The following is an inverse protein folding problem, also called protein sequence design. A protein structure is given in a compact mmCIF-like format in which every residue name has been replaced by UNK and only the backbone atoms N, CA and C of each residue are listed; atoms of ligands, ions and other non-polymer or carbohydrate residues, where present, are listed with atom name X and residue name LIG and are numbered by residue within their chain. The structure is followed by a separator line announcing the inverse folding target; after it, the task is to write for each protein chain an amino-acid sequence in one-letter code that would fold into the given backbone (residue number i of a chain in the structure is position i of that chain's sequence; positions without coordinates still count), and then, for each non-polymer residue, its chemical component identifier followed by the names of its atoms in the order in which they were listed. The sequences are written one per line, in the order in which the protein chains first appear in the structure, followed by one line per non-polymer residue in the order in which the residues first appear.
data_IF_251660815489
#
_entry.id   IF_251660815489
#
_cell.length_a   1.000
_cell.length_b   1.000
_cell.length_c   1.000
_cell.angle_alpha   90.00
_cell.angle_beta   90.00
_cell.angle_gamma   90.00
#
_symmetry.space_group_name_H-M   'P 1'
#
loop_
_entity.id
_entity.type
_entity.pdbx_description
1 polymer ?
#
# COMPACT_ATOMS: atom_id res chain seq x y z
N UNK A 1 19.91 8.55 -19.25
CA UNK A 1 18.34 7.85 -19.37
C UNK A 1 18.55 7.14 -18.76
N UNK A 2 17.52 6.80 -18.10
CA UNK A 2 17.00 5.34 -17.07
C UNK A 2 15.31 5.32 -17.56
N UNK A 3 15.10 3.79 -18.01
CA UNK A 3 13.78 3.26 -18.13
C UNK A 3 13.73 2.75 -17.01
N UNK A 4 12.92 2.46 -15.68
CA UNK A 4 12.76 1.41 -14.83
C UNK A 4 11.29 1.33 -14.76
N UNK A 5 10.58 -0.06 -14.31
CA UNK A 5 9.22 -0.31 -14.29
C UNK A 5 9.51 -0.86 -12.89
N UNK A 6 7.96 -1.31 -12.38
CA UNK A 6 7.89 -1.66 -10.87
C UNK A 6 7.87 -0.37 -10.07
N UNK A 7 6.76 -0.37 -9.36
CA UNK A 7 6.14 0.41 -8.24
C UNK A 7 7.17 1.01 -7.62
N UNK A 8 7.53 0.06 -6.66
CA UNK A 8 8.39 -0.48 -5.80
C UNK A 8 10.10 0.42 -6.10
N UNK A 9 10.39 -0.28 -7.07
CA UNK A 9 11.83 -0.24 -7.76
C UNK A 9 11.76 1.37 -8.50
N UNK A 10 10.82 1.73 -8.84
CA UNK A 10 10.93 3.44 -8.90
C UNK A 10 10.57 4.43 -7.74
N UNK A 11 10.48 3.90 -6.74
CA UNK A 11 10.06 4.72 -5.41
C UNK A 11 11.12 4.31 -4.82
N UNK A 12 11.98 3.24 -4.71
CA UNK A 12 13.32 3.27 -4.27
C UNK A 12 14.66 3.71 -4.70
N UNK A 13 14.41 4.31 -6.07
CA UNK A 13 15.48 4.98 -7.44
C UNK A 13 15.14 6.10 -7.08
N UNK A 14 13.88 6.51 -6.90
CA UNK A 14 13.85 7.90 -6.92
C UNK A 14 14.10 8.46 -5.19
N UNK A 15 14.27 8.05 -4.57
CA UNK A 15 14.54 8.11 -2.78
C UNK A 15 15.62 8.01 -2.77
N UNK A 16 16.60 7.00 -3.11
CA UNK A 16 17.80 6.42 -3.22
C UNK A 16 18.94 7.59 -4.28
N UNK A 17 18.41 8.16 -5.18
CA UNK A 17 19.23 9.16 -6.10
C UNK A 17 18.97 10.69 -5.91
N UNK A 18 17.87 10.98 -5.53
CA UNK A 18 17.55 12.30 -5.55
C UNK A 18 16.39 12.43 -4.33
N UNK A 19 16.23 11.88 -3.37
CA UNK A 19 15.98 11.80 -2.25
C UNK A 19 16.78 12.50 -0.88
N UNK A 20 17.70 12.61 -1.17
CA UNK A 20 18.61 13.52 -0.12
C UNK A 20 19.14 12.94 1.01
N UNK A 21 18.83 11.21 1.08
CA UNK A 21 18.47 11.12 2.84
C UNK A 21 17.08 11.09 3.22
N UNK A 22 16.17 11.72 2.76
CA UNK A 22 14.40 11.69 2.96
C UNK A 22 13.83 10.94 2.40
N UNK A 23 12.94 10.62 3.62
CA UNK A 23 11.81 9.41 3.36
C UNK A 23 12.15 7.86 2.70
N UNK A 24 13.73 7.91 3.54
CA UNK A 24 14.29 6.74 3.08
C UNK A 24 15.20 6.34 4.55
N UNK A 25 14.89 5.50 5.36
CA UNK A 25 16.08 4.89 6.53
C UNK A 25 17.38 4.84 6.02
N UNK A 26 18.23 5.26 6.79
CA UNK A 26 19.49 4.77 6.20
C UNK A 26 19.66 3.23 6.63
N UNK A 27 20.45 2.28 5.83
CA UNK A 27 20.95 1.07 6.18
C UNK A 27 21.31 0.67 7.92
N UNK A 28 21.95 1.38 8.14
CA UNK A 28 22.30 1.31 9.57
C UNK A 28 21.29 1.71 10.64
N UNK A 29 20.00 2.08 10.14
CA UNK A 29 18.60 2.09 11.04
C UNK A 29 18.15 0.97 11.70
N UNK A 30 17.59 1.17 12.67
CA UNK A 30 17.03 0.28 12.99
C UNK A 30 15.69 0.29 12.46
N UNK A 31 15.43 1.73 12.10
CA UNK A 31 13.91 1.15 11.02
C UNK A 31 14.17 0.63 10.00
N UNK A 32 15.40 0.77 9.48
CA UNK A 32 15.63 0.17 7.93
C UNK A 32 14.86 -1.45 7.59
N UNK A 33 15.06 -2.39 8.51
CA UNK A 33 14.33 -4.03 8.21
C UNK A 33 12.89 -3.47 8.46
N UNK A 34 12.02 -2.93 9.18
CA UNK A 34 10.73 -2.29 8.81
C UNK A 34 10.44 -1.67 7.44
N UNK A 35 11.09 -0.71 7.44
CA UNK A 35 10.74 -0.14 5.74
C UNK A 35 10.94 -1.08 4.43
N UNK A 36 11.83 -2.08 4.80
CA UNK A 36 11.99 -2.77 3.51
C UNK A 36 10.56 -3.34 3.78
N UNK A 37 10.42 -4.43 4.65
CA UNK A 37 9.39 -4.98 4.76
C UNK A 37 7.89 -4.35 4.15
N UNK A 38 7.82 -3.49 5.22
CA UNK A 38 6.78 -2.47 4.19
C UNK A 38 6.45 -1.94 3.32
N UNK A 39 7.92 -1.52 2.38
CA UNK A 39 7.82 -1.17 0.95
C UNK A 39 7.39 -2.52 0.17
N UNK A 40 7.84 -3.46 0.77
CA UNK A 40 7.62 -4.74 -0.17
C UNK A 40 6.46 -5.38 -0.01
N UNK A 41 5.40 -5.63 1.02
CA UNK A 41 4.47 -5.41 1.37
C UNK A 41 3.06 -5.23 0.94
N UNK A 42 3.29 -4.14 0.16
CA UNK A 42 2.22 -3.48 -0.44
C UNK A 42 2.20 -4.31 -1.75
N UNK A 43 3.37 -4.95 -2.57
CA UNK A 43 2.97 -5.52 -4.15
C UNK A 43 2.78 -6.89 -3.95
N UNK A 44 3.63 -7.28 -2.92
CA UNK A 44 3.99 -8.71 -2.43
C UNK A 44 2.54 -9.04 -1.79
N UNK A 45 1.75 -8.46 -0.97
CA UNK A 45 0.71 -9.30 0.03
C UNK A 45 -0.99 -8.71 -0.82
N UNK A 46 -0.43 -7.12 -0.77
CA UNK A 46 -1.91 -6.31 -0.71
C UNK A 46 -2.38 -6.48 -2.12
N UNK A 47 -1.67 -5.91 -3.12
CA UNK A 47 -2.01 -6.15 -4.35
C UNK A 47 -2.59 -7.21 -5.21
N UNK A 48 -1.92 -8.17 -4.96
CA UNK A 48 -2.38 -9.26 -5.75
C UNK A 48 -4.24 -10.08 -5.06
N UNK A 49 -4.13 -9.66 -4.19
CA UNK A 49 -5.98 -10.03 -4.02
C UNK A 49 -6.64 -9.05 -4.40
N UNK A 50 -6.02 -7.53 -4.57
CA UNK A 50 -6.99 -6.56 -4.84
C UNK A 50 -6.96 -6.56 -6.59
N UNK A 51 -6.03 -6.99 -7.30
CA UNK A 51 -5.59 -7.33 -8.73
C UNK A 51 -6.90 -8.61 -9.28
N UNK A 52 -6.98 -9.75 -8.48
CA UNK A 52 -7.79 -10.38 -8.66
C UNK A 52 -9.38 -9.83 -8.52
N UNK A 53 -9.70 -8.91 -7.26
CA UNK A 53 -10.75 -8.67 -7.09
C UNK A 53 -11.40 -7.22 -8.54
N UNK A 54 -10.46 -6.56 -9.13
CA UNK A 54 -10.31 -6.04 -10.48
C UNK A 54 -10.45 -6.56 -11.64
N UNK A 55 -9.76 -7.67 -11.25
CA UNK A 55 -10.35 -8.73 -12.89
C UNK A 55 -11.35 -9.14 -13.15
N UNK A 56 -12.23 -9.89 -11.59
CA UNK A 56 -13.18 -10.30 -11.96
C UNK A 56 -14.48 -9.17 -11.33
N UNK A 57 -14.71 -8.26 -11.26
CA UNK A 57 -15.15 -7.92 -11.10
C UNK A 57 -15.76 -6.07 -11.87
N UNK A 58 -14.57 -5.89 -12.49
CA UNK A 58 -14.37 -4.74 -13.53
C UNK A 58 -14.21 -5.00 -15.01
N UNK A 59 -12.80 -5.77 -14.83
CA UNK A 59 -12.38 -6.45 -16.32
C UNK A 59 -12.48 -7.44 -16.41
N UNK A 60 -13.56 -8.40 -16.14
CA UNK A 60 -13.71 -9.61 -16.98
C UNK A 60 -15.20 -8.90 -17.38
N UNK A 61 -16.11 -9.33 -18.29
CA UNK A 61 -17.32 -9.50 -18.98
C UNK A 61 -17.96 -10.59 -17.60
N UNK A 62 -19.63 -10.03 -17.49
CA UNK A 62 -20.02 -10.64 -16.41
C UNK A 62 -20.05 -12.28 -16.54
N UNK A 63 -20.53 -13.02 -18.04
CA UNK A 63 -20.45 -13.87 -17.85
C UNK A 63 -19.27 -15.10 -17.64
N UNK A 64 -18.36 -14.54 -17.42
CA UNK A 64 -16.87 -14.65 -17.11
C UNK A 64 -16.15 -14.56 -16.13
N UNK A 65 -17.03 -13.86 -14.99
CA UNK A 65 -16.75 -13.81 -13.74
C UNK A 65 -17.02 -14.69 -12.74
N UNK A 66 -16.15 -14.82 -11.52
CA UNK A 66 -15.94 -15.94 -11.06
C UNK A 66 -16.46 -15.36 -9.53
N UNK A 67 -17.59 -15.81 -8.71
CA UNK A 67 -17.88 -15.14 -7.61
C UNK A 67 -16.65 -15.25 -6.22
N UNK A 68 -16.74 -17.53 -6.30
CA UNK A 68 -15.21 -17.92 -5.74
C UNK A 68 -14.25 -17.29 -5.64
N UNK A 69 -13.62 -16.48 -6.88
CA UNK A 69 -12.49 -15.65 -6.97
C UNK A 69 -12.26 -14.66 -6.08
N UNK A 70 -13.88 -14.04 -6.48
CA UNK A 70 -13.52 -12.87 -5.42
C UNK A 70 -13.75 -12.68 -3.84
N UNK A 71 -14.77 -13.90 -3.49
CA UNK A 71 -14.82 -13.94 -1.81
C UNK A 71 -13.51 -14.70 -1.21
N UNK A 72 -12.69 -15.27 -1.83
CA UNK A 72 -11.49 -15.63 -1.77
C UNK A 72 -10.20 -14.41 -1.28
N UNK A 73 -10.32 -13.70 -2.38
CA UNK A 73 -9.38 -12.90 -2.52
C UNK A 73 -9.59 -11.93 -1.52
N UNK A 74 -11.06 -11.35 -1.12
CA UNK A 74 -11.80 -10.85 -0.23
C UNK A 74 -11.03 -11.17 0.78
N UNK A 75 -11.00 -12.53 1.40
CA UNK A 75 -10.54 -12.86 2.44
C UNK A 75 -9.46 -12.77 2.82
N UNK A 76 -8.82 -13.24 1.68
CA UNK A 76 -6.80 -12.99 1.87
C UNK A 76 -6.59 -11.20 2.44
N UNK A 77 -7.69 -10.45 1.38
CA UNK A 77 -6.92 -8.98 1.47
C UNK A 77 -7.31 -8.60 2.97
N UNK A 78 -8.67 -9.10 3.38
CA UNK A 78 -9.27 -8.93 5.04
C UNK A 78 -7.71 -9.22 5.88
N UNK A 79 -7.05 -10.10 5.80
CA UNK A 79 -6.02 -10.48 6.86
C UNK A 79 -4.87 -10.05 6.09
N UNK A 80 -4.55 -9.46 4.96
CA UNK A 80 -3.45 -8.58 4.84
C UNK A 80 -3.57 -7.01 5.56
N UNK A 81 -4.81 -6.37 5.49
CA UNK A 81 -4.92 -5.31 6.16
C UNK A 81 -5.00 -5.32 7.63
N UNK A 82 -5.46 -6.29 8.03
CA UNK A 82 -5.65 -6.35 9.85
C UNK A 82 -4.08 -6.49 9.81
N UNK A 83 -2.95 -7.42 9.16
CA UNK A 83 -1.93 -7.23 9.71
C UNK A 83 -0.90 -5.76 9.74
N UNK A 84 -1.54 -5.35 9.13
CA UNK A 84 -1.49 -3.37 8.83
C UNK A 84 -2.16 -2.61 10.15
N UNK A 85 -3.30 -3.59 10.07
CA UNK A 85 -4.15 -2.41 11.67
C UNK A 85 -3.19 -2.81 12.70
N UNK A 86 -2.84 -3.99 13.06
CA UNK A 86 -2.07 -4.62 13.89
C UNK A 86 -0.48 -4.28 14.56
N UNK A 87 0.18 -3.48 13.26
CA UNK A 87 1.30 -3.35 12.90
C UNK A 87 1.04 -1.34 13.31
N UNK A 88 0.50 -1.32 12.81
CA UNK A 88 0.10 0.41 12.88
C UNK A 88 -0.31 1.02 14.30
N UNK A 89 -0.94 -0.05 15.27
CA UNK A 89 -1.24 0.00 16.77
C UNK A 89 -0.33 1.14 17.35
N UNK A 90 -0.17 2.23 17.31
CA UNK A 90 0.56 3.46 18.02
C UNK A 90 1.12 4.12 17.75
N UNK A 91 0.84 3.54 16.33
CA UNK A 91 2.29 4.65 14.79
C UNK A 91 1.81 5.61 14.27
N UNK A 92 2.39 6.38 13.72
CA UNK A 92 1.67 7.22 13.43
C UNK A 92 2.33 6.99 11.19
N UNK A 93 3.28 6.61 11.35
CA UNK A 93 3.90 5.79 9.66
C UNK A 93 4.29 4.49 10.25
N UNK A 94 4.81 3.88 8.83
CA UNK A 94 4.32 2.31 9.04
C UNK A 94 5.90 1.84 9.80
N UNK A 95 6.71 2.81 9.07
CA UNK A 95 8.33 2.65 9.39
C UNK A 95 8.72 3.60 10.32
N UNK A 96 8.36 4.13 11.45
CA UNK A 96 8.92 5.27 11.94
C UNK A 96 7.87 6.76 11.70
N UNK A 97 9.29 7.55 10.52
CA UNK A 97 8.91 8.52 9.85
C UNK A 97 8.48 8.10 8.62
N UNK A 98 7.45 9.61 8.03
CA UNK A 98 6.96 9.28 6.60
C UNK A 98 8.06 8.94 5.74
N UNK A 99 8.12 7.68 4.89
CA UNK A 99 8.85 7.06 4.29
C UNK A 99 7.73 6.58 2.42
N UNK A 100 9.08 6.05 1.89
CA UNK A 100 8.56 5.02 0.90
C UNK A 100 7.91 4.06 1.05
N UNK A 101 8.36 3.55 2.16
CA UNK A 101 6.93 2.42 3.09
C UNK A 101 5.88 2.61 3.11
N UNK A 102 5.22 4.11 3.32
CA UNK A 102 4.00 4.70 3.42
C UNK A 102 3.55 5.15 2.10
N UNK A 103 4.24 5.51 1.36
CA UNK A 103 3.97 5.52 -0.41
C UNK A 103 3.63 4.50 -0.87
N UNK A 104 4.11 3.53 -0.54
CA UNK A 104 3.51 2.06 -1.33
C UNK A 104 2.51 1.54 -0.31
N UNK A 105 2.57 1.43 0.56
CA UNK A 105 1.65 0.55 1.59
C UNK A 105 0.39 1.24 2.03
N UNK A 106 0.65 2.44 2.03
CA UNK A 106 -0.69 3.71 2.00
C UNK A 106 -1.35 3.95 1.24
N UNK A 107 -0.79 3.94 0.19
CA UNK A 107 -1.52 3.92 -1.59
C UNK A 107 -1.91 2.13 -1.87
N UNK A 108 -1.60 1.22 -1.64
CA UNK A 108 -2.28 0.11 -1.92
C UNK A 108 -3.80 -0.22 -0.68
N UNK A 109 -3.53 0.47 0.70
CA UNK A 109 -4.71 0.61 1.89
C UNK A 109 -5.44 1.44 1.25
N UNK A 110 -5.25 2.43 0.65
CA UNK A 110 -6.36 3.49 -0.35
C UNK A 110 -6.93 2.75 -1.15
N UNK A 111 -6.60 2.18 -1.90
CA UNK A 111 -7.20 1.63 -3.19
C UNK A 111 -7.99 0.44 -2.92
N UNK A 112 -7.45 -0.53 -1.77
CA UNK A 112 -8.28 -1.45 -1.24
C UNK A 112 -9.16 -0.78 -1.14
N UNK A 113 -9.54 -0.12 0.23
CA UNK A 113 -10.81 1.04 0.62
C UNK A 113 -11.78 1.22 -0.65
N UNK A 114 -11.31 1.99 -1.64
CA UNK A 114 -11.77 2.40 -2.86
C UNK A 114 -12.50 1.63 -3.37
N UNK A 115 -11.82 0.21 -3.80
CA UNK A 115 -12.31 -1.00 -4.05
C UNK A 115 -13.95 -1.51 -3.45
N UNK A 116 -13.81 -0.73 -2.43
CA UNK A 116 -14.96 -1.70 -1.48
C UNK A 116 -14.49 -2.92 0.06
N UNK A 117 -12.78 -3.06 0.06
CA UNK A 117 -12.52 -3.49 1.10
C UNK A 117 -13.07 -2.59 2.54
N UNK A 118 -13.98 -4.22 3.04
CA UNK A 118 -14.04 -3.70 4.42
C UNK A 118 -13.00 -3.29 5.46
N UNK A 119 -13.14 -2.16 5.96
CA UNK A 119 -11.97 -1.69 6.92
C UNK A 119 -12.69 -1.47 8.18
N UNK A 120 -13.96 -1.28 8.62
CA UNK A 120 -14.58 -0.99 9.69
C UNK A 120 -14.22 -1.61 10.97
N UNK A 121 -13.72 -2.49 11.08
CA UNK A 121 -12.85 -3.29 12.11
C UNK A 121 -11.17 -3.18 12.13
N UNK A 122 -10.76 -2.21 11.15
CA UNK A 122 -9.38 -1.73 11.07
C UNK A 122 -9.48 -0.56 11.19
N UNK A 123 -9.77 0.05 12.70
CA UNK A 123 -9.24 1.49 13.16
C UNK A 123 -7.78 2.32 12.73
N UNK A 124 -7.07 1.39 12.97
CA UNK A 124 -5.70 2.01 12.31
C UNK A 124 -5.42 2.02 11.14
N UNK A 125 -5.74 1.11 10.32
CA UNK A 125 -5.53 1.17 8.67
C UNK A 125 -6.57 2.24 8.60
N UNK A 126 -7.82 2.59 8.74
CA UNK A 126 -8.61 3.89 8.19
C UNK A 126 -8.09 4.86 9.06
N UNK A 127 -7.77 5.28 10.01
CA UNK A 127 -6.60 6.44 10.04
C UNK A 127 -5.57 6.31 9.84
N UNK A 128 -5.12 5.56 9.57
CA UNK A 128 -3.66 5.54 8.15
C UNK A 128 -4.03 6.32 6.94
N UNK A 129 -5.01 5.55 6.58
CA UNK A 129 -5.35 5.53 5.12
C UNK A 129 -5.73 7.18 5.25
N UNK A 130 -6.66 8.01 6.19
CA UNK A 130 -6.63 9.79 6.01
C UNK A 130 -5.45 10.07 6.61
N UNK A 131 -4.62 9.75 7.24
CA UNK A 131 -3.38 10.98 7.34
C UNK A 131 -2.28 10.57 6.28
N UNK A 132 -2.30 9.39 5.33
CA UNK A 132 -1.94 9.76 3.64
C UNK A 132 -3.00 10.57 3.33
N UNK A 133 -3.77 10.28 2.69
CA UNK A 133 -4.49 10.86 2.07
C UNK A 133 -4.48 12.75 2.22
N UNK A 134 -4.25 12.98 3.72
CA UNK A 134 -3.98 14.30 3.82
C UNK A 134 -3.21 15.35 3.29
N UNK A 135 -2.11 14.22 2.95
CA UNK A 135 -0.83 14.87 2.57
C UNK A 135 -1.27 15.63 1.22
N UNK A 136 -0.53 17.61 1.19
CA UNK A 136 -0.54 17.88 0.07
C UNK A 136 -0.47 17.19 -1.00
N UNK A 137 1.06 16.52 -1.27
CA UNK A 137 1.57 16.01 -2.25
C UNK A 137 0.67 14.47 -2.83
N UNK A 138 -0.22 13.98 -1.94
CA UNK A 138 -0.44 12.93 -2.45
C UNK A 138 -2.21 13.41 -3.06
N UNK A 139 -2.21 13.78 -2.30
CA UNK A 139 -3.40 14.85 -2.86
C UNK A 139 -3.49 15.58 -4.33
N UNK A 140 -2.43 16.24 -4.62
CA UNK A 140 -2.08 16.41 -5.87
C UNK A 140 -1.85 15.22 -7.13
N UNK A 141 -1.19 14.34 -6.49
CA UNK A 141 -1.18 12.94 -7.35
C UNK A 141 -2.50 12.41 -7.81
N UNK A 142 -3.34 11.97 -6.82
CA UNK A 142 -4.45 11.79 -7.47
C UNK A 142 -5.32 12.85 -8.32
N UNK A 143 -5.33 13.97 -8.11
CA UNK A 143 -5.50 14.87 -9.63
C UNK A 143 -5.28 14.96 -10.99
N UNK A 144 -4.32 14.11 -11.26
CA UNK A 144 -3.91 14.14 -12.36
C UNK A 144 -3.79 12.85 -13.43
#
# INVERSE_FOLDING_TARGET
DVTIFESGAIVEYVLSRHGGGRMRPSPDSADFPSYLQWLHYAEGMIMPPVNTIVVETILLPPERRNDENVNRATKLLSRMLQAVDAHMEGREYIAGEFSGADIMTGHACTVSKRLGADVSDKPNVEAYIERCNARPALKKAWTV
#
